data_IF_844108302858
#
_entry.id   IF_844108302858
#
_cell.length_a   1.000
_cell.length_b   1.000
_cell.length_c   1.000
_cell.angle_alpha   90.00
_cell.angle_beta   90.00
_cell.angle_gamma   90.00
#
_symmetry.space_group_name_H-M   'P 1'
#
loop_
_entity.id
_entity.type
_entity.pdbx_description
1 polymer ?
#
# COMPACT_ATOMS: atom_id res chain seq x y z
N UNK A 1 28.30 -20.37 23.51
CA UNK A 1 27.08 -20.64 23.34
C UNK A 1 25.99 -19.27 23.36
N UNK A 2 27.01 -18.28 23.84
CA UNK A 2 26.43 -16.64 24.10
C UNK A 2 25.82 -15.81 22.70
N UNK A 3 26.80 -15.75 22.09
CA UNK A 3 26.79 -15.08 20.92
C UNK A 3 25.53 -15.39 19.82
N UNK A 4 24.99 -17.04 20.02
CA UNK A 4 23.85 -17.70 19.46
C UNK A 4 22.58 -16.37 20.23
N UNK A 5 22.06 -16.51 21.25
CA UNK A 5 21.25 -16.60 22.00
C UNK A 5 20.81 -14.88 21.93
N UNK A 6 21.78 -13.90 21.52
CA UNK A 6 21.75 -12.35 21.68
C UNK A 6 21.43 -12.17 20.14
N UNK A 7 21.87 -13.40 18.86
CA UNK A 7 21.14 -12.50 17.48
C UNK A 7 19.87 -13.72 17.33
N UNK A 8 19.17 -14.35 18.02
CA UNK A 8 17.86 -14.91 17.99
C UNK A 8 17.12 -13.84 18.45
N UNK A 9 17.26 -13.22 20.13
CA UNK A 9 16.98 -12.14 20.29
C UNK A 9 16.49 -11.05 19.05
N UNK A 10 18.01 -9.96 19.05
CA UNK A 10 17.87 -9.43 17.62
C UNK A 10 17.05 -9.67 16.56
N UNK A 11 17.19 -10.66 16.11
CA UNK A 11 16.51 -10.84 15.04
C UNK A 11 14.75 -10.62 15.41
N UNK A 12 14.10 -11.47 16.46
CA UNK A 12 13.01 -11.54 17.25
C UNK A 12 12.37 -10.01 17.32
N UNK A 13 12.90 -8.77 17.46
CA UNK A 13 12.94 -7.21 17.93
C UNK A 13 12.92 -6.79 15.85
N UNK A 14 13.29 -7.18 15.22
CA UNK A 14 13.92 -6.77 14.03
C UNK A 14 13.00 -7.06 13.42
N UNK A 15 12.05 -8.44 13.49
CA UNK A 15 10.77 -9.13 12.91
C UNK A 15 9.81 -8.65 13.02
N UNK A 16 9.37 -8.20 14.85
CA UNK A 16 8.29 -7.55 15.13
C UNK A 16 8.36 -5.95 14.81
N UNK A 17 9.66 -5.58 14.34
CA UNK A 17 9.30 -3.75 14.27
C UNK A 17 9.46 -3.80 12.61
N UNK A 18 9.69 -4.17 11.93
CA UNK A 18 9.20 -4.82 10.34
C UNK A 18 7.58 -4.89 10.03
N UNK A 19 7.07 -5.98 10.71
CA UNK A 19 5.95 -6.23 10.74
C UNK A 19 5.01 -5.25 11.14
N UNK A 20 5.20 -4.33 12.20
CA UNK A 20 4.61 -3.29 12.52
C UNK A 20 4.75 -2.35 11.50
N UNK A 21 6.20 -2.00 10.96
CA UNK A 21 5.66 -1.05 9.98
C UNK A 21 5.44 -1.59 8.72
N UNK A 22 5.14 -2.84 8.27
CA UNK A 22 4.55 -2.91 7.20
C UNK A 22 3.06 -3.06 7.33
N UNK A 23 2.36 -3.36 8.77
CA UNK A 23 1.04 -3.23 8.88
C UNK A 23 0.80 -1.71 8.91
N UNK A 24 1.67 -0.38 9.57
CA UNK A 24 1.38 0.94 8.95
C UNK A 24 1.22 1.07 7.74
N UNK A 25 2.34 1.19 7.52
CA UNK A 25 2.30 0.90 5.66
C UNK A 25 1.06 0.76 4.56
N UNK A 26 0.56 -0.64 5.09
CA UNK A 26 -0.37 -1.26 4.57
C UNK A 26 -2.03 -0.83 5.03
N UNK A 27 -2.33 -0.04 5.66
CA UNK A 27 -2.99 0.26 6.91
C UNK A 27 -3.26 2.10 6.04
N UNK A 28 -2.09 2.62 6.02
CA UNK A 28 -2.22 3.71 4.61
C UNK A 28 -2.01 3.66 3.75
N UNK A 29 -1.53 2.70 2.95
CA UNK A 29 -1.92 2.57 1.24
C UNK A 29 -3.58 2.00 1.52
N UNK A 30 -4.21 1.05 2.35
CA UNK A 30 -5.53 1.09 1.85
C UNK A 30 -6.60 2.36 2.31
N UNK A 31 -6.31 3.09 3.25
CA UNK A 31 -6.82 4.51 3.39
C UNK A 31 -7.01 5.28 2.60
N UNK A 32 -5.52 5.34 1.72
CA UNK A 32 -5.67 6.12 0.07
C UNK A 32 -6.33 5.47 -0.56
N UNK A 33 -6.00 4.64 -0.91
CA UNK A 33 -7.02 3.41 -2.08
C UNK A 33 -8.16 3.77 -1.74
N UNK A 34 -8.49 3.34 -0.36
CA UNK A 34 -10.53 3.69 -0.57
C UNK A 34 -10.65 5.03 -0.61
N UNK A 35 -9.68 6.46 -0.27
CA UNK A 35 -9.90 7.70 -0.21
C UNK A 35 -10.25 7.65 -1.92
N UNK A 36 -9.52 7.46 -3.02
CA UNK A 36 -9.38 7.03 -4.36
C UNK A 36 -10.31 6.34 -4.22
N UNK A 37 -10.78 5.10 -4.33
CA UNK A 37 -12.50 4.74 -4.84
C UNK A 37 -13.25 5.77 -4.24
N UNK A 38 -13.33 6.05 -3.30
CA UNK A 38 -14.62 6.79 -2.97
C UNK A 38 -14.90 8.36 -3.78
N UNK A 39 -13.64 8.94 -4.00
CA UNK A 39 -13.61 10.49 -4.31
C UNK A 39 -13.69 10.35 -6.01
N UNK A 40 -13.23 9.01 -7.06
CA UNK A 40 -13.64 8.79 -8.19
C UNK A 40 -15.12 8.33 -8.57
N UNK A 41 -15.30 7.18 -7.76
CA UNK A 41 -16.14 5.89 -8.33
C UNK A 41 -17.49 6.65 -7.67
N UNK A 42 -17.69 7.38 -6.94
CA UNK A 42 -18.90 8.16 -6.43
C UNK A 42 -19.09 9.80 -6.98
N UNK A 43 -18.13 10.49 -7.42
CA UNK A 43 -18.04 11.97 -8.30
C UNK A 43 -19.22 11.78 -8.95
N UNK A 44 -20.02 12.90 -8.49
CA UNK A 44 -20.91 13.63 -9.12
C UNK A 44 -20.75 13.79 -10.32
N UNK A 45 -18.99 14.82 -10.62
CA UNK A 45 -18.42 15.10 -11.54
C UNK A 45 -18.22 13.88 -12.63
N UNK A 46 -18.37 14.20 -13.82
CA UNK A 46 -18.05 13.18 -15.26
C UNK A 46 -16.77 13.42 -15.51
N UNK A 47 -16.12 14.18 -15.23
CA UNK A 47 -14.82 14.95 -15.61
C UNK A 47 -13.95 13.64 -14.55
N UNK A 48 -14.25 13.71 -13.26
CA UNK A 48 -13.31 13.03 -12.25
C UNK A 48 -13.66 11.56 -12.47
N UNK A 49 -14.42 10.95 -12.52
CA UNK A 49 -14.69 9.29 -13.19
C UNK A 49 -14.10 9.53 -14.31
N UNK A 50 -14.58 9.86 -15.43
CA UNK A 50 -13.72 9.76 -16.97
C UNK A 50 -12.00 9.52 -16.98
N UNK A 51 -11.66 10.60 -15.68
CA UNK A 51 -10.08 10.86 -15.78
C UNK A 51 -9.43 9.63 -15.11
N UNK A 52 -10.66 9.01 -14.00
CA UNK A 52 -10.10 7.88 -13.35
C UNK A 52 -10.45 6.38 -14.58
N UNK A 53 -11.32 6.48 -15.21
CA UNK A 53 -11.43 5.52 -16.37
C UNK A 53 -10.09 5.49 -17.39
N UNK A 54 -10.09 6.89 -17.84
CA UNK A 54 -8.48 6.91 -18.80
C UNK A 54 -7.45 6.99 -17.89
N UNK A 55 -7.37 7.20 -16.53
CA UNK A 55 -5.49 6.63 -16.25
C UNK A 55 -5.88 5.48 -16.28
N UNK A 56 -6.21 4.28 -16.03
CA UNK A 56 -6.54 2.45 -16.14
C UNK A 56 -6.14 2.42 -17.35
N UNK A 57 -6.25 2.81 -18.46
CA UNK A 57 -6.20 2.45 -20.02
C UNK A 57 -4.97 3.18 -20.41
N UNK A 58 -4.18 3.90 -19.28
CA UNK A 58 -2.97 4.09 -19.83
C UNK A 58 -1.97 3.50 -19.04
N UNK A 59 -2.36 2.97 -17.85
CA UNK A 59 -1.77 2.27 -16.23
C UNK A 59 -1.52 1.04 -16.37
N UNK A 60 -2.57 0.26 -18.06
CA UNK A 60 -2.47 -0.80 -18.44
C UNK A 60 -0.94 -0.58 -19.03
N UNK A 61 -0.04 -0.16 -18.58
CA UNK A 61 1.12 -0.62 -19.87
C UNK A 61 1.40 -1.00 -21.54
N UNK A 62 1.08 -0.71 -22.73
CA UNK A 62 1.72 -1.18 -23.32
C UNK A 62 2.37 -2.76 -23.58
N UNK A 63 1.86 -3.38 -23.75
CA UNK A 63 2.68 -4.79 -23.78
C UNK A 63 3.57 -5.24 -25.00
N UNK A 64 3.71 -3.51 -25.65
CA UNK A 64 4.31 -3.62 -27.10
C UNK A 64 5.24 -2.24 -27.02
#
# INVERSE_FOLDING_TARGET
>A
MKTTAIRVTSRFFALSSARTEAVSAALLAALVGSVMLFAVGFAHSSVLHNAAHDTRHTAAFPCH
#
